data_IF_989863818818
#
_entry.id   IF_989863818818
#
_cell.length_a   1.000
_cell.length_b   1.000
_cell.length_c   1.000
_cell.angle_alpha   90.00
_cell.angle_beta   90.00
_cell.angle_gamma   90.00
#
_symmetry.space_group_name_H-M   'P 1'
#
loop_
_entity.id
_entity.type
_entity.pdbx_description
1 polymer ?
#
# COMPACT_ATOMS: atom_id res chain seq x y z
N UNK A 1 4.79 -6.89 -18.80
CA UNK A 1 3.49 -6.39 -18.00
C UNK A 1 3.39 -7.12 -17.30
N UNK A 2 3.77 -7.39 -15.78
CA UNK A 2 3.41 -8.46 -15.24
C UNK A 2 1.76 -8.36 -14.76
N UNK A 3 1.12 -9.49 -15.87
CA UNK A 3 -0.71 -9.31 -15.51
C UNK A 3 -0.98 -10.23 -14.36
N UNK A 4 -0.48 -10.71 -13.52
CA UNK A 4 -0.95 -10.87 -12.55
C UNK A 4 -1.24 -10.11 -11.41
N UNK A 5 -1.00 -8.57 -11.36
CA UNK A 5 -0.93 -7.52 -10.85
C UNK A 5 -2.34 -6.64 -11.04
N UNK A 6 -3.33 -6.67 -10.74
CA UNK A 6 -4.55 -5.80 -11.17
C UNK A 6 -4.40 -4.72 -10.84
N UNK A 7 -3.77 -3.95 -9.37
CA UNK A 7 -3.53 -3.07 -9.12
C UNK A 7 -2.29 -1.90 -9.67
N UNK A 8 -1.71 -2.74 -10.84
CA UNK A 8 -1.00 -1.80 -11.99
C UNK A 8 -1.88 -1.19 -12.68
N UNK A 9 -3.08 -1.85 -13.38
CA UNK A 9 -3.94 -1.10 -14.35
C UNK A 9 -4.94 -0.57 -13.25
N UNK A 10 -5.49 -0.76 -12.19
CA UNK A 10 -6.15 0.28 -11.66
C UNK A 10 -5.96 0.38 -10.17
N UNK A 11 -5.60 1.28 -9.20
CA UNK A 11 -5.38 0.78 -7.65
C UNK A 11 -6.93 0.74 -7.02
N UNK A 12 -8.11 1.04 -8.19
CA UNK A 12 -9.35 1.83 -7.24
C UNK A 12 -10.12 0.00 -7.43
N UNK A 13 -9.87 -0.66 -7.43
CA UNK A 13 -10.53 -2.34 -7.74
C UNK A 13 -10.60 -2.69 -6.25
N UNK A 14 -11.54 -2.86 -5.75
CA UNK A 14 -12.30 -3.20 -4.31
C UNK A 14 -12.28 -4.94 -4.40
N UNK A 15 -13.08 -5.32 -5.52
CA UNK A 15 -13.33 -6.98 -5.39
C UNK A 15 -12.75 -7.40 -6.92
N UNK A 16 -12.20 -8.55 -6.73
CA UNK A 16 -11.56 -9.32 -7.81
C UNK A 16 -11.86 -10.69 -7.20
N UNK A 17 -11.95 -11.36 -8.65
CA UNK A 17 -11.88 -13.11 -8.93
C UNK A 17 -10.20 -13.68 -9.04
N UNK A 18 -9.98 -14.34 -8.43
CA UNK A 18 -9.15 -15.18 -8.46
C UNK A 18 -9.10 -16.78 -8.37
N UNK A 19 -7.85 -17.50 -9.26
CA UNK A 19 -7.78 -18.87 -8.62
C UNK A 19 -6.46 -19.28 -7.60
N UNK A 20 -7.08 -19.76 -6.71
CA UNK A 20 -5.61 -19.98 -5.93
C UNK A 20 -4.61 -21.34 -6.62
N UNK A 21 -3.43 -20.93 -6.42
CA UNK A 21 -2.27 -21.37 -7.15
C UNK A 21 -1.78 -22.59 -5.99
N UNK A 22 -1.62 -22.12 -4.99
CA UNK A 22 -0.90 -22.67 -3.47
C UNK A 22 -1.40 -22.12 -2.62
N UNK A 23 -1.70 -23.00 -1.42
CA UNK A 23 -1.39 -22.38 -0.07
C UNK A 23 -1.19 -23.44 0.64
N UNK A 24 0.05 -22.63 1.44
CA UNK A 24 0.76 -23.72 2.63
C UNK A 24 1.32 -23.31 3.84
N UNK A 25 0.74 -23.70 5.09
CA UNK A 25 1.33 -23.61 6.24
C UNK A 25 2.87 -22.92 6.26
N UNK A 26 2.69 -21.93 7.43
CA UNK A 26 4.15 -21.40 7.12
C UNK A 26 4.29 -21.87 8.93
N UNK A 27 5.84 -21.09 9.28
CA UNK A 27 6.35 -21.27 10.49
C UNK A 27 5.48 -20.81 11.68
N UNK A 28 4.57 -19.58 11.16
CA UNK A 28 3.92 -19.06 11.99
C UNK A 28 2.67 -19.61 12.54
N UNK A 29 2.21 -20.73 11.67
CA UNK A 29 1.02 -21.35 12.06
C UNK A 29 -0.42 -20.51 11.03
N UNK A 30 0.26 -19.53 10.38
CA UNK A 30 -0.55 -19.15 9.62
C UNK A 30 -0.57 -19.69 7.76
N UNK A 31 -1.10 -18.85 6.71
CA UNK A 31 -1.36 -20.04 5.73
C UNK A 31 -0.65 -18.75 4.35
N UNK A 32 0.63 -19.12 3.74
CA UNK A 32 1.09 -18.16 2.82
C UNK A 32 0.27 -19.02 1.17
N UNK A 33 -0.62 -17.92 0.92
CA UNK A 33 -0.82 -18.45 -0.64
C UNK A 33 -0.66 -17.84 -1.66
N UNK A 34 -0.15 -18.48 -2.77
CA UNK A 34 -0.34 -17.62 -4.41
C UNK A 34 -1.64 -18.08 -4.85
N UNK A 35 -1.20 -16.71 -5.58
CA UNK A 35 -3.00 -16.85 -6.21
C UNK A 35 -2.01 -16.14 -7.77
N UNK A 36 -3.26 -16.77 -9.12
CA UNK A 36 -3.18 -16.58 -10.57
C UNK A 36 -3.17 -14.93 -10.89
N UNK A 37 -3.80 -14.10 -10.02
CA UNK A 37 -3.92 -12.26 -10.41
C UNK A 37 -4.22 -11.72 -8.42
N UNK A 38 -4.29 -10.97 -8.56
CA UNK A 38 -4.11 -10.39 -7.11
C UNK A 38 -4.37 -8.87 -7.67
N UNK A 39 -5.30 -8.39 -6.54
CA UNK A 39 -5.48 -6.41 -6.48
C UNK A 39 -4.93 -6.44 -4.59
N UNK A 40 -4.32 -7.24 -4.20
CA UNK A 40 -4.24 -6.68 -3.18
C UNK A 40 -2.81 -5.77 -3.07
N UNK A 41 -2.20 -4.96 -2.57
CA UNK A 41 -1.01 -4.58 -3.02
C UNK A 41 -0.17 -4.89 -1.49
N UNK A 42 0.96 -5.83 -1.71
CA UNK A 42 2.02 -5.93 -0.94
C UNK A 42 2.61 -4.77 -0.63
N UNK A 43 3.08 -5.09 1.07
CA UNK A 43 4.48 -4.13 1.85
C UNK A 43 5.64 -3.74 0.80
N UNK A 44 5.47 -2.78 0.72
CA UNK A 44 7.19 -2.04 0.33
C UNK A 44 6.74 -0.46 0.28
N UNK A 45 8.00 -0.15 0.12
CA UNK A 45 8.05 1.32 -0.29
C UNK A 45 7.95 2.50 1.19
N UNK A 46 8.11 1.67 2.07
CA UNK A 46 7.50 2.61 3.37
C UNK A 46 5.85 2.35 3.65
N UNK A 47 5.40 1.91 2.66
CA UNK A 47 3.41 1.81 2.90
C UNK A 47 3.27 0.24 3.33
N UNK A 48 2.92 -0.20 4.28
CA UNK A 48 2.14 -1.74 4.53
C UNK A 48 1.25 -2.09 3.63
N UNK A 49 1.11 -3.08 3.73
CA UNK A 49 0.24 -3.82 2.99
C UNK A 49 -1.36 -3.98 2.96
N UNK A 50 -1.98 -4.44 1.84
CA UNK A 50 -3.28 -4.33 2.17
C UNK A 50 -3.73 -4.95 2.86
N UNK A 51 -5.10 -5.55 3.54
CA UNK A 51 -6.02 -6.50 4.23
C UNK A 51 -7.18 -6.61 3.67
N UNK A 52 -7.61 -7.70 4.02
CA UNK A 52 -9.20 -8.15 3.62
C UNK A 52 -9.46 -9.33 3.53
N UNK A 53 -10.02 -9.94 2.67
CA UNK A 53 -10.81 -11.47 2.29
C UNK A 53 -10.48 -11.74 1.47
N UNK A 54 -10.43 -13.35 1.59
CA UNK A 54 -10.03 -14.21 -0.06
C UNK A 54 -11.59 -15.36 0.46
N UNK A 55 -12.63 -15.40 -0.13
CA UNK A 55 -13.52 -15.97 0.59
C UNK A 55 -13.88 -16.30 1.67
N UNK A 56 -14.08 -14.93 2.27
CA UNK A 56 -14.52 -14.80 3.83
C UNK A 56 -13.37 -15.30 4.55
N UNK A 57 -12.21 -15.55 4.24
CA UNK A 57 -11.00 -16.18 4.81
C UNK A 57 -9.78 -14.31 5.27
N UNK A 58 -9.64 -14.19 6.49
CA UNK A 58 -8.96 -13.13 6.47
C UNK A 58 -7.47 -13.11 5.23
N UNK A 59 -7.28 -12.32 5.02
CA UNK A 59 -5.83 -11.43 4.57
C UNK A 59 -5.15 -10.78 5.83
N UNK A 60 -4.01 -11.56 6.13
CA UNK A 60 -2.98 -10.95 7.37
C UNK A 60 -2.39 -9.85 6.94
N UNK A 61 -1.67 -10.28 5.67
CA UNK A 61 -0.64 -9.49 5.47
C UNK A 61 -0.27 -9.82 3.88
N UNK A 62 0.31 -9.19 2.97
CA UNK A 62 0.58 -9.16 1.12
C UNK A 62 2.45 -8.72 1.48
N UNK A 63 3.05 -9.86 0.73
CA UNK A 63 4.26 -9.37 0.77
C UNK A 63 5.12 -10.12 -0.83
N UNK A 64 5.69 -9.09 -1.04
CA UNK A 64 6.26 -9.67 -2.60
C UNK A 64 7.67 -10.36 -1.94
N UNK A 65 7.63 -11.76 -3.26
CA UNK A 65 9.25 -12.44 -3.15
C UNK A 65 9.42 -12.46 -4.19
N UNK A 66 10.45 -11.89 -4.86
CA UNK A 66 10.36 -11.92 -6.41
C UNK A 66 9.22 -11.72 -7.07
N UNK A 67 8.99 -12.49 -7.93
CA UNK A 67 7.82 -11.80 -9.08
C UNK A 67 6.55 -12.40 -8.02
N UNK A 68 6.62 -12.78 -7.43
CA UNK A 68 5.83 -14.26 -6.54
C UNK A 68 4.96 -13.25 -5.08
N UNK A 69 3.50 -12.62 -5.75
CA UNK A 69 3.01 -11.96 -4.28
C UNK A 69 2.57 -12.55 -3.61
N UNK A 70 2.56 -13.07 -2.25
CA UNK A 70 2.32 -14.20 -1.10
C UNK A 70 0.82 -13.39 0.05
N UNK A 71 -0.04 -13.76 0.12
CA UNK A 71 -1.00 -13.51 0.80
C UNK A 71 -0.73 -14.21 1.74
N UNK A 72 -0.72 -13.98 3.48
CA UNK A 72 -0.47 -14.43 4.50
C UNK A 72 -2.11 -14.25 5.31
N UNK A 73 -2.64 -15.94 5.25
CA UNK A 73 -4.06 -15.92 5.55
C UNK A 73 -4.29 -16.20 6.69
N UNK A 74 -5.38 -16.00 7.67
CA UNK A 74 -5.35 -16.65 9.05
C UNK A 74 -5.95 -18.35 8.65
N UNK A 75 -6.55 -19.04 7.35
CA UNK A 75 -7.02 -20.16 7.59
C UNK A 75 -6.85 -20.17 5.92
N UNK A 76 -6.51 -21.90 5.72
CA UNK A 76 -6.09 -22.35 4.16
C UNK A 76 -7.75 -22.36 3.37
N UNK A 77 -7.02 -22.25 2.30
CA UNK A 77 -8.07 -22.66 1.51
C UNK A 77 -7.30 -23.36 0.26
N UNK A 78 -8.71 -24.34 -0.52
CA UNK A 78 -8.21 -25.58 -0.78
C UNK A 78 -7.66 -24.94 -2.68
N UNK A 79 -6.25 -25.21 -2.96
CA UNK A 79 -5.83 -25.19 -4.69
C UNK A 79 -6.79 -25.85 -5.32
N UNK A 80 -6.41 -24.68 -6.45
CA UNK A 80 -7.45 -24.74 -7.52
C UNK A 80 -8.62 -24.13 -7.35
N UNK A 81 -9.37 -23.32 -6.02
CA UNK A 81 -10.56 -22.93 -5.53
C UNK A 81 -10.73 -21.54 -6.18
N UNK A 82 -11.58 -21.11 -6.94
CA UNK A 82 -11.89 -19.95 -7.20
C UNK A 82 -12.58 -18.69 -6.47
N UNK A 83 -11.45 -18.00 -6.05
CA UNK A 83 -11.97 -17.04 -5.19
C UNK A 83 -12.30 -16.06 -5.54
N UNK A 84 -13.01 -15.22 -4.12
CA UNK A 84 -13.17 -13.48 -4.88
C UNK A 84 -12.45 -12.84 -3.42
N UNK A 85 -11.58 -11.97 -4.15
CA UNK A 85 -10.74 -11.06 -3.16
C UNK A 85 -11.78 -10.08 -2.79
N UNK A 86 -11.57 -9.77 -1.54
CA UNK A 86 -12.43 -8.23 -1.27
C UNK A 86 -11.01 -7.57 -0.19
N UNK A 87 -10.95 -6.54 -0.99
CA UNK A 87 -10.14 -5.13 -0.07
C UNK A 87 -10.32 -4.86 1.25
N UNK A 88 -9.74 -4.55 2.08
CA UNK A 88 -10.16 -3.61 3.02
C UNK A 88 -9.89 -1.89 2.44
N UNK A 89 -10.76 -1.32 1.70
CA UNK A 89 -11.10 -0.40 1.18
C UNK A 89 -10.63 1.13 2.07
N UNK A 90 -11.18 1.02 3.08
CA UNK A 90 -11.32 2.02 4.09
C UNK A 90 -9.33 1.93 4.48
N UNK A 91 -8.62 1.16 4.75
CA UNK A 91 -7.37 0.93 4.67
C UNK A 91 -6.79 1.75 3.63
N UNK A 92 -6.76 0.87 2.49
CA UNK A 92 -6.07 0.94 1.05
C UNK A 92 -6.07 2.47 1.15
N UNK A 93 -7.84 2.89 1.10
CA UNK A 93 -7.78 4.50 0.59
C UNK A 93 -7.33 5.39 1.34
N UNK A 94 -6.93 5.34 2.64
CA UNK A 94 -6.56 5.90 3.68
C UNK A 94 -4.83 6.08 3.03
N UNK A 95 -4.18 4.78 3.14
CA UNK A 95 -3.02 4.76 2.78
C UNK A 95 -2.71 5.10 1.61
N UNK A 96 -3.05 5.66 0.19
CA UNK A 96 -3.63 6.17 -1.03
C UNK A 96 -3.45 7.45 -0.36
N UNK A 97 -4.41 7.90 0.07
CA UNK A 97 -4.15 9.65 0.82
C UNK A 97 -2.78 9.92 1.44
N UNK A 98 -2.46 8.94 2.33
CA UNK A 98 -1.33 9.68 3.02
C UNK A 98 0.10 9.34 2.17
N UNK A 99 0.22 8.66 1.75
CA UNK A 99 1.20 8.42 0.29
C UNK A 99 1.21 10.02 -0.81
N UNK A 100 -0.56 9.85 -0.69
CA UNK A 100 -0.23 11.12 -1.90
C UNK A 100 0.50 12.57 -1.35
N UNK A 101 0.09 12.62 0.02
CA UNK A 101 -0.07 13.94 0.65
C UNK A 101 1.73 13.63 1.39
N UNK A 102 2.17 13.01 1.69
CA UNK A 102 3.75 12.48 1.06
C UNK A 102 4.01 13.21 0.09
N UNK A 103 4.15 12.86 -1.48
CA UNK A 103 4.83 12.88 -2.20
C UNK A 103 4.69 14.78 -2.45
N UNK A 104 3.57 15.07 -1.83
CA UNK A 104 2.90 16.43 -1.97
C UNK A 104 4.13 17.48 -1.10
N UNK A 105 4.60 17.07 -0.08
CA UNK A 105 5.05 17.54 0.86
C UNK A 105 6.51 17.39 0.54
N UNK A 106 6.72 16.33 0.47
CA UNK A 106 8.64 16.21 -0.15
C UNK A 106 8.78 16.91 -1.67
N UNK A 107 7.77 17.11 -2.48
CA UNK A 107 7.81 17.38 -3.64
C UNK A 107 7.70 19.49 -3.26
N UNK A 108 7.54 20.15 -2.43
CA UNK A 108 7.32 21.16 -1.64
C UNK A 108 8.72 21.36 -1.39
N UNK A 109 8.86 20.58 -0.25
CA UNK A 109 10.38 20.68 0.21
C UNK A 109 11.74 20.67 -0.90
N UNK A 110 11.62 19.75 -1.35
CA UNK A 110 12.34 19.84 -2.08
C UNK A 110 13.05 20.91 -3.59
N UNK A 111 11.51 21.44 -3.62
CA UNK A 111 11.53 22.86 -4.70
C UNK A 111 11.74 23.87 -4.06
N UNK A 112 11.53 23.97 -2.48
CA UNK A 112 11.86 25.31 -1.97
C UNK A 112 13.19 25.10 -1.00
N UNK A 113 13.83 24.40 -1.03
CA UNK A 113 14.83 24.00 0.11
C UNK A 113 16.09 23.29 -0.54
N UNK A 114 15.59 22.27 -1.81
CA UNK A 114 16.87 21.44 -2.55
C UNK A 114 16.85 19.94 -1.33
N UNK A 115 15.88 19.69 -0.55
CA UNK A 115 16.14 18.37 0.20
C UNK A 115 15.74 17.68 -0.05
N UNK A 116 15.93 16.27 -0.56
CA UNK A 116 15.58 14.93 -0.46
C UNK A 116 15.12 14.17 0.72
N UNK A 117 13.78 13.71 -0.04
CA UNK A 117 12.98 12.35 1.34
C UNK A 117 14.24 11.06 1.27
N UNK A 118 14.98 10.96 1.99
CA UNK A 118 15.72 9.77 2.59
C UNK A 118 14.85 8.96 3.35
N UNK A 119 14.04 9.19 3.86
CA UNK A 119 13.09 7.94 4.60
C UNK A 119 11.46 8.56 4.87
N UNK A 120 10.74 7.23 4.52
CA UNK A 120 9.38 7.40 4.41
C UNK A 120 8.65 6.36 5.30
N UNK A 121 7.51 6.73 6.14
CA UNK A 121 7.35 5.15 7.35
C UNK A 121 5.91 5.57 7.31
N UNK A 122 4.83 5.15 6.64
CA UNK A 122 3.35 4.98 6.63
C UNK A 122 2.84 3.71 7.67
N UNK A 123 2.38 4.06 8.82
CA UNK A 123 1.64 3.26 9.66
C UNK A 123 0.19 3.75 10.29
N UNK A 124 -0.57 2.97 10.84
CA UNK A 124 -1.98 3.17 11.19
C UNK A 124 -2.34 4.42 12.26
N UNK A 125 -0.92 4.82 12.71
CA UNK A 125 -1.36 6.21 13.60
C UNK A 125 -0.39 7.28 13.02
N UNK A 126 0.83 7.13 12.40
CA UNK A 126 1.52 8.05 12.30
C UNK A 126 2.03 8.10 10.73
N UNK A 127 2.53 9.03 10.30
CA UNK A 127 3.27 8.98 9.10
C UNK A 127 4.73 9.56 8.96
N UNK A 128 6.12 9.21 8.90
CA UNK A 128 7.56 10.11 9.73
C UNK A 128 7.84 9.89 7.80
N UNK A 129 8.26 11.55 7.80
CA UNK A 129 9.09 11.70 6.53
C UNK A 129 10.81 12.18 7.51
N UNK A 130 11.77 11.74 6.57
CA UNK A 130 13.13 12.10 6.94
C UNK A 130 14.05 12.93 5.81
N UNK A 131 14.28 13.81 6.18
CA UNK A 131 15.02 14.54 5.04
C UNK A 131 16.43 14.64 5.42
N UNK A 132 17.33 15.23 4.02
CA UNK A 132 18.99 15.27 4.35
C UNK A 132 18.95 16.61 4.66
N UNK A 133 18.13 17.72 4.91
CA UNK A 133 18.30 19.09 5.48
C UNK A 133 17.60 19.36 6.52
N UNK A 134 17.58 20.30 7.52
CA UNK A 134 16.57 21.06 8.68
C UNK A 134 16.15 21.70 8.23
N UNK A 135 14.54 21.67 9.09
CA UNK A 135 13.65 22.26 8.71
C UNK A 135 13.00 23.08 9.75
N UNK A 136 13.34 24.16 9.86
CA UNK A 136 12.41 24.72 11.32
C UNK A 136 11.24 24.83 11.30
N UNK A 137 10.47 25.03 12.81
CA UNK A 137 8.96 24.58 12.92
C UNK A 137 8.86 25.90 12.01
N UNK A 138 8.67 26.88 11.16
CA UNK A 138 8.18 27.91 10.91
C UNK A 138 8.10 27.32 9.39
N UNK A 139 9.04 26.54 9.00
CA UNK A 139 9.28 25.59 7.65
C UNK A 139 8.45 25.05 7.09
N UNK A 140 7.96 24.01 8.36
CA UNK A 140 7.20 23.21 8.36
C UNK A 140 5.91 23.77 8.52
N UNK A 141 5.41 25.11 9.14
CA UNK A 141 4.03 25.55 8.76
C UNK A 141 3.72 25.90 7.65
N UNK A 142 4.84 26.59 6.88
CA UNK A 142 4.92 26.77 5.65
C UNK A 142 4.27 26.13 4.59
N UNK A 143 5.15 25.13 4.58
CA UNK A 143 4.88 24.13 3.99
C UNK A 143 3.75 22.89 3.85
N UNK A 144 3.34 23.28 5.69
CA UNK A 144 1.98 22.66 5.82
C UNK A 144 0.49 23.18 5.14
N UNK A 145 0.88 24.48 4.76
CA UNK A 145 0.14 25.33 4.44
C UNK A 145 -0.24 25.29 2.97
N UNK A 146 1.10 25.34 1.81
CA UNK A 146 1.30 24.95 0.92
C UNK A 146 0.95 23.64 0.43
N UNK A 147 1.10 22.48 1.16
CA UNK A 147 0.24 21.01 0.85
C UNK A 147 -1.32 21.38 1.15
N UNK A 148 -1.66 21.91 1.71
CA UNK A 148 -3.20 22.26 2.02
C UNK A 148 -4.22 22.83 0.82
N UNK A 149 -3.12 23.58 0.34
CA UNK A 149 -3.50 24.90 -1.04
C UNK A 149 -3.96 23.65 -2.35
N UNK A 150 -2.25 22.89 -2.36
CA UNK A 150 -2.64 22.01 -3.40
C UNK A 150 -3.42 20.96 -3.34
N UNK A 151 -3.84 20.51 -1.66
CA UNK A 151 -4.85 19.31 -1.98
C UNK A 151 -6.43 20.41 -2.37
N UNK A 152 -6.07 21.68 -1.62
CA UNK A 152 -7.46 22.28 -2.18
C UNK A 152 -7.85 22.75 -4.13
N UNK A 153 -6.99 22.38 -4.43
CA UNK A 153 -6.61 23.39 -6.22
C UNK A 153 -7.35 21.84 -6.20
N UNK A 154 -7.59 20.87 -6.33
CA UNK A 154 -7.94 19.59 -6.91
C UNK A 154 -7.12 18.76 -8.09
N UNK A 155 -5.46 19.21 -8.15
CA UNK A 155 -4.65 18.52 -9.46
C UNK A 155 -4.95 17.40 -9.93
N UNK A 156 -4.87 16.99 -11.31
CA UNK A 156 -4.72 15.33 -11.76
C UNK A 156 -3.27 14.92 -11.67
N UNK A 157 -3.34 13.96 -10.76
CA UNK A 157 -2.15 13.66 -10.40
C UNK A 157 -1.39 12.65 -11.72
#
# INVERSE_FOLDING_TARGET
>A
MDQNRLYYATPYVKTFMCTVESCVQNKKGTWDAVLNQTAFYPEGGGQPSDTGTLNGVKVLHVSEKGETIIHELEAPLEEGTLAEGVIDWQKRYDNMQQHTGEHIFSGIVHSTFGYENVGFHLSDSVVTMDFDGVLSPEDVTAIETRVNQVIADDLVL
#
